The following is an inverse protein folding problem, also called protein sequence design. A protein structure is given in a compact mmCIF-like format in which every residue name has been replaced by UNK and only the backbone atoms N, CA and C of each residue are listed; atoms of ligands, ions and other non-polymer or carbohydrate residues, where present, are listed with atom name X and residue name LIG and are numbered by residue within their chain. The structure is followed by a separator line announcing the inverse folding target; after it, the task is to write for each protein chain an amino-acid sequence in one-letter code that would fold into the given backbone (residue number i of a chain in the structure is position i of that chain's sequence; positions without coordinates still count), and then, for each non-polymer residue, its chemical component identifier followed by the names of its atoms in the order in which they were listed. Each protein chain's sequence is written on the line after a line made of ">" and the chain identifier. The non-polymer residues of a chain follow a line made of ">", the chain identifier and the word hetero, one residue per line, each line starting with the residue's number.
data_IF_615678268086
#
_entry.id   IF_615678268086
#
_cell.length_a   1.000
_cell.length_b   1.000
_cell.length_c   1.000
_cell.angle_alpha   90.00
_cell.angle_beta   90.00
_cell.angle_gamma   90.00
#
_symmetry.space_group_name_H-M   'P 1'
#
loop_
_entity.id
_entity.type
_entity.pdbx_description
1 polymer ?
#
# COMPACT_ATOMS: atom_id res chain seq x y z
N UNK A 1 -19.00 -20.51 77.04
CA UNK A 1 -18.33 -18.93 77.45
C UNK A 1 -18.02 -18.62 76.14
N UNK A 2 -18.98 -17.24 76.26
CA UNK A 2 -18.66 -16.34 75.00
C UNK A 2 -17.63 -15.63 75.21
N UNK A 3 -16.78 -14.99 74.55
CA UNK A 3 -15.71 -13.94 74.60
C UNK A 3 -15.53 -13.14 72.92
N UNK A 4 -16.16 -12.24 72.91
CA UNK A 4 -16.20 -11.39 71.54
C UNK A 4 -15.08 -10.41 72.18
N UNK A 5 -13.79 -10.56 71.47
CA UNK A 5 -13.10 -9.17 71.50
C UNK A 5 -13.49 -8.28 70.09
N UNK A 6 -13.71 -7.27 69.88
CA UNK A 6 -13.56 -6.44 68.91
C UNK A 6 -12.97 -5.17 69.15
N UNK A 7 -12.25 -5.00 68.24
CA UNK A 7 -11.29 -3.82 67.98
C UNK A 7 -9.96 -3.40 67.24
N UNK A 8 -9.40 -2.12 67.16
CA UNK A 8 -9.55 -2.21 65.81
C UNK A 8 -7.92 -1.40 65.01
N UNK A 9 -8.04 -1.46 63.76
CA UNK A 9 -6.73 -1.07 63.23
C UNK A 9 -6.46 -1.51 61.81
N UNK A 10 -6.40 -1.08 60.79
CA UNK A 10 -5.96 0.27 60.03
C UNK A 10 -4.86 -0.07 59.57
N UNK A 11 -5.19 -0.79 58.21
CA UNK A 11 -4.19 -0.49 56.83
C UNK A 11 -5.31 -0.96 55.84
N UNK A 12 -6.20 0.75 54.99
CA UNK A 12 -6.36 0.39 53.91
C UNK A 12 -4.89 0.43 52.83
N UNK A 13 -4.70 -0.96 52.64
CA UNK A 13 -3.74 -0.76 51.43
C UNK A 13 -4.41 0.39 50.84
N UNK A 14 -4.38 1.39 50.10
CA UNK A 14 -4.56 2.33 48.87
C UNK A 14 -3.84 1.75 47.76
N UNK A 15 -4.24 0.38 47.38
CA UNK A 15 -4.17 0.19 45.79
C UNK A 15 -4.81 1.45 45.21
N UNK A 16 -3.46 2.47 45.00
CA UNK A 16 -3.87 3.28 44.22
C UNK A 16 -4.32 2.67 42.68
N UNK A 17 -5.36 2.76 42.09
CA UNK A 17 -5.81 2.66 40.75
C UNK A 17 -5.36 3.35 40.02
N UNK A 18 -4.17 2.52 39.32
CA UNK A 18 -3.87 3.65 38.12
C UNK A 18 -4.71 3.70 37.26
N UNK A 19 -4.62 4.65 36.44
CA UNK A 19 -6.17 4.44 35.31
C UNK A 19 -5.57 3.45 34.76
N UNK A 20 -6.49 2.33 34.75
CA UNK A 20 -7.20 0.90 33.53
C UNK A 20 -6.35 2.02 32.17
N UNK A 21 -5.62 2.37 31.70
CA UNK A 21 -5.77 3.02 30.88
C UNK A 21 -5.81 1.78 29.28
N UNK A 22 -7.06 2.01 28.93
CA UNK A 22 -7.57 1.09 27.87
C UNK A 22 -6.57 0.98 26.48
N UNK A 23 -5.78 0.10 26.55
CA UNK A 23 -4.99 0.08 24.81
C UNK A 23 -5.71 0.71 24.06
N UNK A 24 -5.41 1.79 23.48
CA UNK A 24 -6.16 2.83 22.85
C UNK A 24 -6.01 2.39 21.35
N UNK A 25 -6.96 1.45 21.07
CA UNK A 25 -6.74 0.12 19.72
C UNK A 25 -6.91 1.51 18.56
N UNK A 26 -6.21 2.22 18.63
CA UNK A 26 -6.23 3.30 17.11
C UNK A 26 -4.41 3.70 16.87
N UNK A 27 -4.01 3.00 16.66
CA UNK A 27 -2.30 2.69 16.65
C UNK A 27 -2.80 1.87 14.79
N UNK A 28 -3.71 1.02 14.59
CA UNK A 28 -3.83 -0.17 13.53
C UNK A 28 -4.75 1.09 12.72
N UNK A 29 -6.15 1.88 12.96
CA UNK A 29 -6.33 2.87 11.85
C UNK A 29 -5.51 3.56 11.53
N UNK A 30 -4.56 4.07 12.52
CA UNK A 30 -3.52 5.56 11.68
C UNK A 30 -2.49 4.80 10.77
N UNK A 31 -2.64 3.59 10.08
CA UNK A 31 -1.37 3.15 8.99
C UNK A 31 -2.80 2.71 8.20
N UNK A 32 -3.67 2.95 7.76
CA UNK A 32 -4.80 3.13 6.92
C UNK A 32 -4.93 3.77 6.21
N UNK A 33 -4.81 3.62 4.77
CA UNK A 33 -4.64 4.96 3.57
C UNK A 33 -6.67 5.39 3.85
N UNK A 34 -6.16 6.67 3.59
CA UNK A 34 -7.49 7.50 3.23
C UNK A 34 -7.80 7.21 1.62
N UNK A 35 -9.10 7.62 1.47
CA UNK A 35 -9.71 7.40 0.28
C UNK A 35 -8.72 8.01 -0.98
N UNK A 36 -8.25 9.48 -0.71
CA UNK A 36 -7.55 10.52 -1.63
C UNK A 36 -6.37 9.33 -1.92
N UNK A 37 -5.52 8.86 -1.19
CA UNK A 37 -4.19 7.56 -0.80
C UNK A 37 -4.46 6.93 -1.69
N UNK A 38 -5.38 5.90 -1.44
CA UNK A 38 -5.83 4.51 -1.98
C UNK A 38 -5.71 4.81 -3.58
N UNK A 39 -6.76 6.02 -3.94
CA UNK A 39 -6.85 6.67 -4.99
C UNK A 39 -5.18 6.60 -5.91
N UNK A 40 -4.55 7.47 -5.42
CA UNK A 40 -3.02 7.70 -6.00
C UNK A 40 -2.42 6.63 -6.02
N UNK A 41 -2.35 5.81 -5.14
CA UNK A 41 -1.55 4.69 -4.72
C UNK A 41 -2.01 3.44 -6.38
N UNK A 42 -3.35 3.36 -6.31
CA UNK A 42 -4.20 2.43 -7.44
C UNK A 42 -3.49 3.03 -8.77
N UNK A 43 -3.08 5.13 -8.74
CA UNK A 43 -2.77 5.44 -10.36
C UNK A 43 -1.29 4.71 -10.22
N UNK A 44 -0.39 5.01 -8.64
CA UNK A 44 0.85 4.44 -9.42
C UNK A 44 1.31 2.86 -10.03
N UNK A 45 0.25 1.95 -9.50
CA UNK A 45 0.25 0.30 -9.54
C UNK A 45 0.13 0.83 -11.04
N UNK A 46 -1.26 1.66 -11.86
CA UNK A 46 -1.48 1.53 -13.38
C UNK A 46 0.29 1.69 -13.64
N UNK A 47 0.48 2.92 -13.46
CA UNK A 47 2.09 2.99 -14.26
C UNK A 47 3.17 2.09 -14.34
N UNK A 48 3.28 1.87 -13.01
CA UNK A 48 4.25 0.71 -12.76
C UNK A 48 3.86 -0.43 -13.85
N UNK A 49 2.64 -0.69 -13.76
CA UNK A 49 2.43 -2.02 -14.55
C UNK A 49 2.20 -2.01 -16.05
N UNK A 50 2.02 -0.45 -16.64
CA UNK A 50 2.65 0.07 -17.90
C UNK A 50 3.43 0.11 -18.09
N UNK A 51 5.14 0.20 -17.20
CA UNK A 51 6.15 -0.11 -17.48
C UNK A 51 6.64 -1.17 -17.76
N UNK A 52 6.39 -2.33 -16.57
CA UNK A 52 6.61 -3.27 -16.47
C UNK A 52 5.89 -4.32 -17.91
N UNK A 53 4.74 -3.99 -18.52
CA UNK A 53 4.62 -4.61 -19.51
C UNK A 53 5.69 -4.41 -21.21
N UNK A 54 6.03 -3.30 -20.99
CA UNK A 54 6.91 -3.48 -21.91
C UNK A 54 8.24 -3.84 -21.63
N UNK A 55 8.79 -3.22 -20.87
CA UNK A 55 10.41 -3.47 -20.28
C UNK A 55 10.68 -4.96 -19.88
N UNK A 56 9.92 -5.78 -18.40
CA UNK A 56 9.97 -6.59 -18.01
C UNK A 56 8.26 -7.39 -17.80
N UNK A 57 7.71 -7.96 -18.80
CA UNK A 57 6.59 -8.64 -18.91
C UNK A 57 6.76 -10.16 -18.09
N UNK A 58 7.65 -10.71 -17.41
CA UNK A 58 7.87 -11.62 -16.69
C UNK A 58 8.11 -11.45 -15.29
N UNK A 59 8.27 -10.47 -14.82
CA UNK A 59 7.88 -10.25 -13.41
C UNK A 59 6.50 -9.30 -13.37
N UNK A 60 5.75 -9.23 -14.10
CA UNK A 60 4.64 -8.33 -13.75
C UNK A 60 3.52 -8.64 -13.09
N UNK A 61 3.53 -9.83 -13.04
CA UNK A 61 2.13 -10.79 -12.31
C UNK A 61 2.58 -10.75 -10.59
N UNK A 62 4.04 -10.65 -10.75
CA UNK A 62 4.77 -10.75 -9.34
C UNK A 62 4.25 -9.78 -8.87
N UNK A 63 5.10 -8.63 -9.19
CA UNK A 63 4.98 -7.25 -8.76
C UNK A 63 3.15 -7.09 -8.83
N UNK A 64 2.54 -7.08 -9.50
CA UNK A 64 0.81 -6.83 -9.34
C UNK A 64 0.21 -7.73 -8.32
N UNK A 65 0.53 -8.82 -7.42
CA UNK A 65 0.02 -9.00 -6.70
C UNK A 65 0.66 -8.76 -5.55
N UNK A 66 1.99 -8.88 -5.33
CA UNK A 66 2.99 -7.82 -4.03
C UNK A 66 1.88 -6.50 -3.53
N UNK A 67 1.79 -5.73 -4.75
CA UNK A 67 1.34 -4.44 -4.52
C UNK A 67 0.10 -4.22 -4.16
N UNK A 68 -1.26 -5.27 -4.51
CA UNK A 68 -2.27 -5.22 -4.47
C UNK A 68 -2.05 -6.30 -2.96
N UNK A 69 -1.81 -7.02 -2.64
CA UNK A 69 -1.69 -7.69 -0.94
C UNK A 69 -1.47 -6.41 -0.04
N UNK A 70 -0.33 -5.59 -0.51
CA UNK A 70 0.07 -4.58 0.51
C UNK A 70 -0.72 -3.40 0.28
N UNK A 71 -1.73 -3.31 -0.41
CA UNK A 71 -2.75 -1.85 -0.92
C UNK A 71 -4.13 -2.79 0.22
N UNK A 72 -4.26 -4.04 -0.30
CA UNK A 72 -5.23 -4.79 1.11
C UNK A 72 -4.67 -4.65 2.36
N UNK A 73 -4.53 -4.95 2.83
CA UNK A 73 -3.03 -4.74 3.87
C UNK A 73 -3.35 -3.75 4.57
N UNK A 74 -3.04 -2.42 4.00
CA UNK A 74 -3.35 -0.99 4.37
C UNK A 74 -4.27 -0.15 4.26
N UNK A 75 -5.84 -1.25 4.11
CA UNK A 75 -7.06 -0.70 3.75
C UNK A 75 -7.96 -1.06 4.36
N UNK A 76 -8.92 -0.21 5.06
CA UNK A 76 -10.08 -0.67 5.90
C UNK A 76 -10.71 -1.88 4.99
N UNK A 77 -11.59 -2.73 5.75
CA UNK A 77 -12.47 -3.90 5.46
C UNK A 77 -13.36 -3.95 3.91
N UNK A 78 -14.02 -2.64 4.01
CA UNK A 78 -15.32 -2.07 3.37
C UNK A 78 -14.30 -1.36 1.44
N UNK A 79 -12.79 -1.12 2.02
CA UNK A 79 -12.01 -0.92 0.45
C UNK A 79 -11.95 -2.07 -0.32
N UNK A 80 -11.64 -3.45 0.27
CA UNK A 80 -10.96 -4.81 0.10
C UNK A 80 -11.74 -5.25 -1.28
N UNK A 81 -13.22 -5.41 -1.71
CA UNK A 81 -13.53 -5.63 -2.30
C UNK A 81 -13.31 -4.45 -3.86
N UNK A 82 -13.36 -3.50 -3.74
CA UNK A 82 -13.35 -2.25 -4.83
C UNK A 82 -11.70 -2.41 -5.38
N UNK A 83 -10.58 -2.38 -4.30
CA UNK A 83 -9.38 -2.66 -4.41
C UNK A 83 -9.55 -3.73 -5.82
N UNK A 84 -9.60 -5.29 -5.14
CA UNK A 84 -9.58 -6.07 -6.07
C UNK A 84 -10.16 -5.81 -7.25
N UNK A 85 -11.08 -5.51 -7.08
CA UNK A 85 -11.78 -5.24 -8.42
C UNK A 85 -11.28 -4.32 -9.78
N UNK A 86 -11.02 -3.17 -9.36
CA UNK A 86 -10.12 -2.06 -9.90
C UNK A 86 -8.53 -2.59 -10.20
N UNK A 87 -8.17 -3.44 -9.26
CA UNK A 87 -6.84 -4.25 -9.93
C UNK A 87 -7.00 -5.02 -11.12
N UNK A 88 -8.00 -5.79 -10.88
CA UNK A 88 -8.00 -6.81 -11.74
C UNK A 88 -8.31 -6.09 -12.85
N UNK A 89 -9.75 -5.56 -12.84
CA UNK A 89 -9.83 -4.76 -14.52
C UNK A 89 -8.58 -3.96 -14.71
N UNK A 90 -7.92 -3.27 -14.29
CA UNK A 90 -6.56 -2.49 -14.75
C UNK A 90 -5.40 -3.77 -15.22
N UNK A 91 -4.99 -4.72 -14.60
CA UNK A 91 -4.52 -5.93 -15.24
C UNK A 91 -5.01 -6.52 -16.14
N UNK A 92 -6.24 -6.53 -16.66
CA UNK A 92 -6.68 -6.97 -17.87
C UNK A 92 -6.49 -6.34 -19.07
N UNK A 93 -6.61 -4.99 -18.06
CA UNK A 93 -6.47 -3.50 -19.40
C UNK A 93 -4.71 -3.42 -20.12
N UNK A 94 -4.06 -3.91 -18.87
CA UNK A 94 -2.69 -3.76 -19.57
C UNK A 94 -2.08 -4.72 -20.26
N UNK A 95 -2.67 -6.10 -20.14
CA UNK A 95 -2.27 -7.47 -20.50
C UNK A 95 -2.96 -7.34 -21.80
N UNK A 96 -4.07 -6.49 -22.22
CA UNK A 96 -4.79 -6.64 -23.79
C UNK A 96 -3.62 -5.32 -24.68
N UNK A 97 -2.88 -4.48 -23.82
CA UNK A 97 -2.64 -3.47 -24.62
C UNK A 97 -1.24 -4.24 -26.02
N UNK A 98 -1.22 -3.31 -26.97
CA UNK A 98 0.06 -4.00 -27.74
C UNK A 98 1.21 -3.87 -27.36
N UNK A 99 1.98 -4.71 -27.15
CA UNK A 99 3.48 -4.87 -26.94
C UNK A 99 4.18 -3.76 -27.95
N UNK A 100 5.30 -3.52 -27.53
CA UNK A 100 6.21 -3.00 -28.77
C UNK A 100 6.99 -3.66 -28.99
N UNK A 101 6.76 -4.35 -30.41
CA UNK A 101 8.17 -5.38 -30.66
C UNK A 101 9.07 -4.64 -30.77
N UNK A 102 10.09 -5.60 -30.36
CA UNK A 102 11.79 -5.49 -30.38
C UNK A 102 12.46 -4.79 -31.86
N UNK A 103 11.47 -5.27 -32.37
CA UNK A 103 11.78 -4.84 -33.94
C UNK A 103 11.53 -3.15 -34.59
N UNK A 104 11.00 -2.51 -33.71
CA UNK A 104 10.34 -1.18 -33.85
C UNK A 104 11.80 -0.71 -33.21
N UNK A 105 13.01 -0.86 -34.20
CA UNK A 105 13.95 0.09 -34.07
C UNK A 105 13.16 1.41 -34.07
N UNK A 106 13.72 2.36 -33.53
CA UNK A 106 13.25 3.54 -33.12
C UNK A 106 14.44 4.13 -34.13
N UNK A 107 13.91 4.74 -35.76
CA UNK A 107 14.27 5.50 -36.37
C UNK A 107 14.61 6.81 -36.25
N UNK A 108 15.30 6.91 -35.60
CA UNK A 108 16.25 7.72 -35.17
C UNK A 108 16.54 8.30 -36.12
N UNK A 109 16.15 9.24 -36.63
CA UNK A 109 17.03 10.29 -37.99
C UNK A 109 17.96 10.92 -37.60
N UNK A 110 18.95 10.78 -37.47
CA UNK A 110 20.14 11.71 -37.14
C UNK A 110 19.96 12.71 -37.96
N UNK A 111 20.45 14.00 -37.48
CA UNK A 111 20.78 15.44 -37.79
C UNK A 111 21.73 15.61 -38.90
N UNK A 112 21.42 15.89 -39.67
CA UNK A 112 22.11 15.58 -41.41
C UNK A 112 23.93 16.60 -41.03
N UNK A 113 24.56 15.79 -40.65
CA UNK A 113 25.62 16.80 -39.80
C UNK A 113 25.54 18.27 -40.78
N UNK A 114 25.47 19.06 -40.65
CA UNK A 114 25.61 20.79 -41.09
C UNK A 114 27.21 20.89 -41.35
N UNK A 115 27.62 20.85 -42.36
CA UNK A 115 29.02 20.37 -42.47
C UNK A 115 29.34 22.15 -41.94
N UNK A 116 30.22 21.49 -40.99
CA UNK A 116 31.23 22.36 -40.09
C UNK A 116 32.43 22.24 -40.84
N UNK A 117 32.76 23.46 -42.02
CA UNK A 117 34.40 23.40 -42.79
C UNK A 117 34.75 24.84 -42.08
N UNK A 118 35.94 24.67 -41.17
CA UNK A 118 36.70 25.51 -40.94
C UNK A 118 37.46 26.29 -42.00
N UNK A 119 36.99 27.75 -42.18
CA UNK A 119 37.78 28.63 -42.71
C UNK A 119 39.61 28.46 -42.62
#
# INVERSE_FOLDING_TARGET
>A
MINIARGPGGAAVAACCGPDVPPDVEEEDAMLFAVEELESEICKLRGLLQMLHEDQPDVLEDVFEFHVGSLISHASPEHHARIRACAQEMLAAIQALPRRRDDDTADFRLMPALGLRPA
#
